data_IF_238826453206
#
_entry.id   IF_238826453206
#
_cell.length_a   1.000
_cell.length_b   1.000
_cell.length_c   1.000
_cell.angle_alpha   90.00
_cell.angle_beta   90.00
_cell.angle_gamma   90.00
#
_symmetry.space_group_name_H-M   'P 1'
#
loop_
_entity.id
_entity.type
_entity.pdbx_description
1 polymer ?
#
# COMPACT_ATOMS: atom_id res chain seq x y z
N UNK A 1 49.45 -36.83 50.38
CA UNK A 1 48.07 -36.41 50.22
C UNK A 1 47.76 -34.59 50.01
N UNK A 2 48.19 -33.88 50.65
CA UNK A 2 47.65 -32.46 50.12
C UNK A 2 47.83 -31.90 48.84
N UNK A 3 48.81 -32.84 48.40
CA UNK A 3 49.19 -32.18 46.33
C UNK A 3 48.56 -33.09 45.55
N UNK A 4 47.62 -34.36 45.90
CA UNK A 4 47.24 -35.10 45.22
C UNK A 4 45.76 -34.73 45.24
N UNK A 5 45.21 -34.11 46.03
CA UNK A 5 43.74 -33.18 46.49
C UNK A 5 43.44 -32.17 45.60
N UNK A 6 44.76 -31.43 45.85
CA UNK A 6 44.78 -30.15 45.31
C UNK A 6 44.34 -30.54 43.47
N UNK A 7 44.74 -31.08 42.77
CA UNK A 7 44.57 -31.50 41.69
C UNK A 7 43.49 -32.39 40.91
N UNK A 8 42.91 -33.07 42.14
CA UNK A 8 41.97 -33.68 41.93
C UNK A 8 40.45 -32.38 41.92
N UNK A 9 41.16 -31.34 42.49
CA UNK A 9 40.21 -30.57 42.80
C UNK A 9 39.81 -29.31 41.70
N UNK A 10 41.17 -29.36 40.91
CA UNK A 10 41.34 -28.29 39.51
C UNK A 10 41.10 -29.23 38.51
N UNK A 11 41.03 -30.43 38.19
CA UNK A 11 40.67 -31.18 36.69
C UNK A 11 38.96 -30.96 36.87
N UNK A 12 38.80 -31.32 38.19
CA UNK A 12 36.96 -31.28 38.65
C UNK A 12 36.94 -29.93 37.86
N UNK A 13 37.40 -28.80 38.16
CA UNK A 13 36.94 -27.81 38.15
C UNK A 13 36.87 -27.30 36.33
N UNK A 14 38.13 -28.09 35.86
CA UNK A 14 38.26 -27.78 34.38
C UNK A 14 37.03 -28.70 33.95
N UNK A 15 36.36 -29.75 34.45
CA UNK A 15 35.63 -30.58 34.16
C UNK A 15 34.46 -29.81 33.83
N UNK A 16 33.87 -28.97 34.95
CA UNK A 16 33.27 -28.25 35.18
C UNK A 16 32.60 -27.21 34.08
N UNK A 17 33.71 -26.63 33.53
CA UNK A 17 34.05 -25.39 32.66
C UNK A 17 33.59 -25.76 30.77
N UNK A 18 34.00 -27.38 30.97
CA UNK A 18 33.58 -27.62 29.58
C UNK A 18 32.01 -28.03 29.18
N UNK A 19 31.43 -28.42 30.12
CA UNK A 19 29.83 -28.68 30.38
C UNK A 19 28.79 -27.67 30.16
N UNK A 20 29.18 -26.35 29.89
CA UNK A 20 29.01 -24.82 30.03
C UNK A 20 28.97 -24.06 28.71
N UNK A 21 29.52 -25.04 28.03
CA UNK A 21 29.15 -24.63 26.03
C UNK A 21 28.28 -25.47 25.61
N UNK A 22 27.71 -26.63 26.10
CA UNK A 22 26.85 -27.32 25.80
C UNK A 22 25.25 -26.70 26.36
N UNK A 23 25.66 -25.38 26.08
CA UNK A 23 24.23 -24.46 26.59
C UNK A 23 22.72 -24.42 25.51
N UNK A 24 22.36 -24.65 25.66
CA UNK A 24 20.25 -24.50 25.23
C UNK A 24 20.34 -23.61 23.51
N UNK A 25 20.58 -23.84 22.53
CA UNK A 25 20.19 -23.34 21.42
C UNK A 25 18.55 -22.83 22.26
N UNK A 26 18.91 -21.90 22.49
CA UNK A 26 17.38 -21.52 22.28
C UNK A 26 17.10 -20.95 21.09
N UNK A 27 16.33 -21.78 20.34
CA UNK A 27 15.79 -21.30 18.89
C UNK A 27 15.11 -20.29 19.52
N UNK A 28 16.04 -19.10 19.62
CA UNK A 28 15.07 -17.49 19.94
C UNK A 28 14.60 -17.39 17.97
N UNK A 29 13.55 -17.46 18.40
CA UNK A 29 12.58 -17.66 16.97
C UNK A 29 12.32 -15.55 16.15
N UNK A 30 13.04 -15.33 15.37
CA UNK A 30 13.05 -13.79 14.78
C UNK A 30 12.12 -13.36 14.72
N UNK A 31 11.72 -12.25 14.96
CA UNK A 31 10.77 -11.42 14.55
C UNK A 31 10.65 -10.45 13.49
N UNK A 32 9.77 -10.46 12.22
CA UNK A 32 9.68 -9.34 11.68
C UNK A 32 7.75 -8.79 11.60
N UNK A 33 8.28 -7.64 11.95
CA UNK A 33 6.92 -6.65 11.99
C UNK A 33 6.81 -5.96 10.80
N UNK A 34 5.18 -6.26 9.68
CA UNK A 34 5.48 -5.86 8.43
C UNK A 34 4.33 -5.21 8.73
N UNK A 35 3.67 -3.86 8.40
CA UNK A 35 3.01 -2.81 8.08
C UNK A 35 2.14 -2.39 6.84
N UNK A 36 1.10 -2.71 6.55
CA UNK A 36 0.58 -3.03 5.17
C UNK A 36 -0.61 -2.66 5.34
N UNK A 37 -1.39 -2.07 3.99
CA UNK A 37 -3.04 -1.80 3.95
C UNK A 37 -3.61 -2.69 4.06
N UNK A 38 -4.95 -2.64 4.38
CA UNK A 38 -5.67 -3.76 4.36
C UNK A 38 -5.95 -4.38 3.04
N UNK A 39 -6.40 -5.96 2.89
CA UNK A 39 -6.33 -6.63 1.49
C UNK A 39 -4.99 -6.16 0.46
N UNK A 40 -3.93 -6.05 1.30
CA UNK A 40 -2.58 -5.70 -0.34
C UNK A 40 -2.27 -6.81 -0.13
N UNK A 41 -1.71 -8.29 0.44
CA UNK A 41 -0.88 -9.52 -0.13
C UNK A 41 -2.05 -10.32 -0.36
N UNK A 42 -1.70 -11.83 -0.70
CA UNK A 42 -2.01 -12.99 -0.11
C UNK A 42 -1.65 -13.97 0.82
N UNK A 43 -2.85 -13.54 1.26
CA UNK A 43 -2.79 -14.37 3.01
C UNK A 43 -3.46 -15.84 3.16
N UNK A 44 -3.36 -16.54 2.05
CA UNK A 44 -3.98 -17.68 2.10
C UNK A 44 -5.60 -18.39 1.91
N UNK A 45 -6.09 -17.24 2.10
CA UNK A 45 -7.56 -17.54 2.05
C UNK A 45 -8.54 -17.57 0.96
N UNK A 46 -9.30 -18.72 0.97
CA UNK A 46 -10.10 -19.14 -0.38
C UNK A 46 -8.78 -20.03 -1.57
N UNK A 47 -7.73 -20.32 -0.73
CA UNK A 47 -6.92 -21.49 -1.40
C UNK A 47 -5.54 -20.47 -1.96
N UNK A 48 -5.56 -19.56 -1.79
CA UNK A 48 -4.95 -18.30 -2.40
C UNK A 48 -3.34 -18.31 -1.95
N UNK A 49 -2.19 -17.52 -2.61
CA UNK A 49 -1.23 -17.96 -1.73
C UNK A 49 -0.66 -17.48 -0.76
N UNK A 50 -0.20 -18.00 0.53
CA UNK A 50 0.07 -17.75 1.58
C UNK A 50 1.19 -16.91 2.01
N UNK A 51 1.48 -15.90 1.31
CA UNK A 51 2.89 -15.16 1.38
C UNK A 51 3.91 -15.18 2.78
N UNK A 52 2.97 -15.10 3.84
CA UNK A 52 3.82 -15.09 5.10
C UNK A 52 4.00 -16.06 5.26
N UNK A 53 3.15 -16.72 5.49
CA UNK A 53 3.75 -18.50 5.49
C UNK A 53 4.81 -19.10 4.78
N UNK A 54 4.70 -18.42 3.65
CA UNK A 54 5.54 -19.10 2.59
C UNK A 54 6.87 -18.53 2.58
N UNK A 55 7.27 -17.14 3.28
CA UNK A 55 8.61 -16.97 3.56
C UNK A 55 8.83 -16.84 4.90
N UNK A 56 8.03 -16.92 5.62
CA UNK A 56 8.79 -17.92 7.54
C UNK A 56 9.43 -19.64 7.29
N UNK A 57 8.29 -20.06 5.97
CA UNK A 57 8.85 -21.46 5.49
C UNK A 57 10.00 -21.73 4.99
N UNK A 58 10.99 -20.45 3.89
CA UNK A 58 11.38 -20.27 3.02
C UNK A 58 12.84 -19.84 3.70
N UNK A 59 12.33 -18.98 4.86
CA UNK A 59 13.35 -18.21 5.79
C UNK A 59 14.25 -19.45 6.05
N UNK A 60 13.12 -20.46 7.19
CA UNK A 60 13.89 -21.30 8.09
C UNK A 60 14.75 -22.58 7.02
N UNK A 61 14.01 -22.62 6.26
CA UNK A 61 14.70 -23.36 4.99
C UNK A 61 16.36 -22.87 4.63
N UNK A 62 16.32 -21.63 4.31
CA UNK A 62 17.18 -21.29 3.87
C UNK A 62 18.46 -20.81 5.03
N UNK A 63 18.00 -20.27 6.01
CA UNK A 63 18.67 -19.79 7.07
C UNK A 63 18.92 -20.81 8.49
N UNK A 64 18.26 -21.94 8.48
CA UNK A 64 17.93 -22.56 9.39
C UNK A 64 17.64 -22.12 10.43
N UNK A 65 17.10 -20.76 10.29
CA UNK A 65 16.58 -20.13 11.69
C UNK A 65 14.52 -19.91 11.27
N UNK A 66 14.24 -20.23 12.60
CA UNK A 66 13.16 -20.11 12.96
C UNK A 66 12.84 -18.76 12.88
N UNK A 67 11.32 -17.69 11.89
CA UNK A 67 11.20 -16.87 11.71
C UNK A 67 9.77 -16.35 12.55
N UNK A 68 9.17 -15.71 13.19
CA UNK A 68 7.62 -14.88 12.69
C UNK A 68 7.21 -13.79 11.96
N UNK A 69 6.84 -13.41 11.38
CA UNK A 69 6.56 -12.19 10.86
C UNK A 69 4.76 -11.66 11.61
N UNK A 70 5.15 -10.92 12.07
CA UNK A 70 3.72 -9.86 12.62
C UNK A 70 3.23 -9.15 11.65
N UNK A 71 1.57 -9.37 11.14
CA UNK A 71 1.54 -8.87 9.77
C UNK A 71 0.15 -8.10 10.31
N UNK A 72 0.12 -6.28 10.46
CA UNK A 72 -0.36 -5.25 10.21
C UNK A 72 -0.76 -4.61 9.50
N UNK A 73 -2.57 -4.24 9.67
CA UNK A 73 -2.66 -3.39 8.51
C UNK A 73 -3.29 -2.26 9.22
N UNK A 74 -3.18 -1.29 8.12
CA UNK A 74 -3.85 0.28 7.96
C UNK A 74 -4.19 0.86 7.26
N UNK A 75 -5.70 1.53 7.53
CA UNK A 75 -6.32 2.33 6.60
C UNK A 75 -5.80 3.31 5.96
N UNK A 76 -5.16 4.18 6.45
CA UNK A 76 -4.58 5.40 5.29
C UNK A 76 -2.74 5.49 5.59
N UNK A 77 -2.40 6.56 4.80
CA UNK A 77 -1.09 7.01 5.20
C UNK A 77 -0.77 7.50 6.61
N UNK A 78 -1.73 8.55 6.53
CA UNK A 78 -1.88 9.48 7.73
C UNK A 78 -2.16 8.57 8.99
N UNK A 79 -2.72 7.43 8.86
CA UNK A 79 -3.07 6.65 10.31
C UNK A 79 -1.38 6.45 10.51
N UNK A 80 -1.29 5.51 9.23
CA UNK A 80 0.16 5.01 9.44
C UNK A 80 1.66 5.75 9.57
N UNK A 81 1.53 6.86 9.41
CA UNK A 81 2.54 8.39 10.00
C UNK A 81 2.62 8.37 11.14
N UNK A 82 1.00 8.57 11.49
CA UNK A 82 0.65 8.96 12.68
C UNK A 82 1.42 8.07 14.02
N UNK A 83 1.18 6.94 13.71
CA UNK A 83 1.43 5.66 14.73
C UNK A 83 2.94 5.30 14.44
N UNK A 84 3.88 5.65 13.39
CA UNK A 84 5.02 5.41 13.49
C UNK A 84 5.84 6.95 14.18
N UNK A 85 5.65 8.12 13.88
CA UNK A 85 5.65 8.88 14.03
C UNK A 85 5.58 9.46 15.79
N UNK A 86 4.97 8.50 16.67
CA UNK A 86 4.48 8.54 17.79
C UNK A 86 5.43 8.16 18.69
N UNK A 87 6.37 6.92 17.94
CA UNK A 87 7.42 6.26 18.30
C UNK A 87 6.56 5.41 19.85
N UNK A 88 5.40 5.04 19.61
CA UNK A 88 4.61 4.14 20.39
C UNK A 88 4.92 2.81 19.89
N UNK A 89 5.60 2.17 18.60
CA UNK A 89 5.45 0.90 17.79
C UNK A 89 7.13 0.84 17.07
N UNK A 90 7.22 -0.18 16.62
CA UNK A 90 8.48 -0.62 16.37
C UNK A 90 7.99 -1.59 14.80
N UNK A 91 8.20 -0.93 13.88
CA UNK A 91 7.73 -1.82 12.12
C UNK A 91 9.23 -1.83 11.84
N UNK A 92 9.55 -3.18 11.25
CA UNK A 92 10.60 -3.55 10.27
C UNK A 92 10.17 -2.67 8.58
N UNK A 93 9.14 -3.36 8.28
CA UNK A 93 8.93 -2.85 6.55
C UNK A 93 7.61 -2.34 6.72
N UNK A 94 6.94 -1.37 5.91
CA UNK A 94 5.91 -0.33 5.24
C UNK A 94 5.79 -0.26 4.11
N UNK A 95 4.04 0.57 4.17
CA UNK A 95 4.27 -0.45 2.26
C UNK A 95 3.29 1.28 1.71
N UNK A 96 4.14 2.43 2.09
CA UNK A 96 3.44 3.84 1.97
C UNK A 96 3.20 4.14 0.58
N UNK A 97 2.47 4.51 -0.18
CA UNK A 97 2.17 5.71 -0.94
C UNK A 97 3.37 6.75 -1.20
N UNK A 98 3.65 7.14 -2.82
CA UNK A 98 4.26 7.63 -2.86
C UNK A 98 4.85 8.93 -2.34
N UNK A 99 3.85 9.88 -2.24
CA UNK A 99 3.80 11.32 -1.57
C UNK A 99 4.39 10.91 -0.19
N UNK A 100 3.73 9.94 0.30
CA UNK A 100 4.16 9.60 2.08
C UNK A 100 5.20 9.07 2.28
N UNK A 101 6.12 8.64 1.31
CA UNK A 101 7.48 7.93 0.89
C UNK A 101 8.25 9.27 0.98
N UNK A 102 7.98 10.21 0.15
CA UNK A 102 8.92 11.55 0.00
C UNK A 102 8.78 12.30 1.25
N UNK A 103 7.48 12.50 1.81
CA UNK A 103 7.16 13.02 3.62
C UNK A 103 8.49 12.44 4.37
N UNK A 104 7.95 11.03 4.12
CA UNK A 104 8.72 10.22 6.05
C UNK A 104 10.69 10.69 5.47
N UNK A 105 10.97 10.23 4.04
CA UNK A 105 12.37 10.60 3.62
C UNK A 105 12.91 11.65 3.97
N UNK A 106 12.11 13.00 3.94
CA UNK A 106 12.71 14.06 4.06
C UNK A 106 12.43 14.49 5.06
N UNK A 107 11.88 14.05 6.43
CA UNK A 107 11.88 14.22 8.10
C UNK A 107 12.65 13.05 8.54
N UNK A 108 13.35 12.20 7.83
CA UNK A 108 13.96 11.54 8.41
C UNK A 108 13.70 10.12 9.09
N UNK A 109 12.60 9.67 8.22
CA UNK A 109 11.46 8.53 9.35
C UNK A 109 12.05 7.16 8.36
N UNK A 110 12.70 7.38 7.37
CA UNK A 110 13.31 6.17 6.61
C UNK A 110 14.81 5.54 6.67
N UNK A 111 14.87 4.42 6.95
CA UNK A 111 16.61 4.18 6.80
C UNK A 111 16.71 3.56 4.87
N UNK A 112 18.09 4.50 4.47
CA UNK A 112 18.34 3.75 3.28
C UNK A 112 18.50 2.78 2.92
N UNK A 113 18.45 1.64 2.39
CA UNK A 113 18.50 0.50 1.51
C UNK A 113 19.62 -0.09 1.37
N UNK A 114 19.96 -1.23 1.49
CA UNK A 114 21.10 -1.89 0.75
C UNK A 114 20.86 -3.09 -0.58
N UNK A 115 21.07 -2.65 -1.75
CA UNK A 115 20.41 -3.22 -2.61
C UNK A 115 21.16 -4.32 -2.60
N UNK A 116 22.12 -4.80 -1.67
CA UNK A 116 23.20 -6.07 -2.24
C UNK A 116 22.06 -7.18 -1.78
N UNK A 117 21.14 -6.57 -0.32
CA UNK A 117 20.35 -7.61 0.02
C UNK A 117 19.30 -7.77 -0.31
N UNK A 118 19.15 -6.58 -1.96
CA UNK A 118 18.04 -7.03 -2.48
C UNK A 118 17.88 -7.00 -3.83
N UNK A 119 18.69 -7.87 -4.35
CA UNK A 119 18.98 -8.44 -6.02
C UNK A 119 17.98 -8.46 -6.50
N UNK A 120 16.94 -8.78 -6.35
CA UNK A 120 15.49 -9.05 -7.31
C UNK A 120 14.84 -7.01 -7.53
N UNK A 121 15.55 -6.66 -7.13
CA UNK A 121 15.54 -5.15 -7.49
C UNK A 121 15.93 -5.07 -8.65
N UNK A 122 16.50 -5.73 -9.75
CA UNK A 122 16.91 -5.67 -11.04
C UNK A 122 15.29 -5.87 -11.69
N UNK A 123 14.31 -7.05 -11.29
CA UNK A 123 13.25 -6.88 -12.05
C UNK A 123 12.28 -5.78 -12.00
N UNK A 124 12.17 -4.39 -11.26
CA UNK A 124 11.61 -3.31 -11.38
C UNK A 124 11.96 -3.18 -12.47
N UNK A 125 11.12 -2.24 -13.17
CA UNK A 125 10.93 -1.69 -14.24
C UNK A 125 11.78 -0.54 -14.28
N UNK A 126 12.62 0.15 -15.52
CA UNK A 126 13.02 1.12 -15.42
C UNK A 126 11.83 2.35 -15.20
N UNK A 127 10.74 2.15 -15.87
CA UNK A 127 10.13 3.47 -15.61
C UNK A 127 9.49 4.00 -14.13
N UNK A 128 9.82 2.92 -12.96
CA UNK A 128 9.73 3.04 -11.93
C UNK A 128 10.97 3.03 -10.85
N UNK A 129 11.81 3.64 -11.85
CA UNK A 129 12.86 3.87 -10.77
C UNK A 129 12.94 5.20 -10.96
N UNK A 130 13.69 6.03 -9.92
CA UNK A 130 14.23 7.17 -9.65
C UNK A 130 13.04 8.30 -9.72
N UNK A 131 11.78 7.92 -9.61
CA UNK A 131 11.07 8.90 -9.42
C UNK A 131 11.23 9.68 -8.29
N UNK A 132 9.71 10.87 -8.55
CA UNK A 132 9.88 12.25 -7.87
C UNK A 132 10.12 11.76 -6.13
N UNK A 133 9.65 10.86 -5.37
CA UNK A 133 9.59 10.87 -4.30
C UNK A 133 11.09 9.72 -3.61
N UNK A 134 11.71 9.28 -4.59
CA UNK A 134 12.76 8.61 -4.44
C UNK A 134 13.66 8.68 -5.24
N UNK A 135 13.88 10.14 -6.04
CA UNK A 135 14.80 10.56 -7.31
C UNK A 135 16.18 9.45 -7.33
N UNK A 136 16.68 9.25 -6.16
CA UNK A 136 18.20 8.22 -5.90
C UNK A 136 17.93 6.96 -5.66
N UNK A 137 16.74 6.25 -5.98
CA UNK A 137 16.25 4.89 -5.33
C UNK A 137 17.29 4.34 -4.02
N UNK A 138 17.23 5.12 -2.86
CA UNK A 138 17.49 5.00 -1.84
C UNK A 138 16.70 4.29 -0.51
N UNK A 139 15.35 4.64 -0.90
CA UNK A 139 14.58 4.44 0.70
C UNK A 139 13.66 3.42 0.21
N UNK A 140 13.15 3.06 -1.13
CA UNK A 140 11.88 2.40 -1.55
C UNK A 140 12.10 1.06 -2.53
N UNK A 141 11.11 0.44 -2.49
CA UNK A 141 11.13 -0.89 -3.60
C UNK A 141 10.12 -0.66 -4.05
N UNK A 142 9.68 -0.27 -5.49
CA UNK A 142 8.27 -0.07 -5.91
C UNK A 142 7.84 -1.89 -5.61
N UNK A 143 6.20 -1.76 -5.20
CA UNK A 143 5.65 -2.73 -4.59
C UNK A 143 4.32 -3.03 -5.71
N UNK A 144 3.43 -1.78 -5.88
CA UNK A 144 2.14 -2.15 -7.02
C UNK A 144 2.37 -0.53 -7.01
N UNK A 145 1.29 -0.55 -8.30
CA UNK A 145 0.89 0.84 -8.55
C UNK A 145 -0.73 0.72 -9.09
N UNK A 146 -1.06 1.93 -9.00
CA UNK A 146 -2.68 2.30 -9.40
C UNK A 146 -3.32 3.30 -9.83
N UNK A 147 -4.27 3.36 -10.22
CA UNK A 147 -5.12 4.76 -10.60
C UNK A 147 -6.57 4.99 -9.14
N UNK A 148 -7.00 5.87 -9.33
CA UNK A 148 -8.22 6.16 -9.01
C UNK A 148 -9.48 6.43 -9.89
N UNK A 149 -10.42 5.76 -9.47
CA UNK A 149 -11.31 5.74 -10.84
C UNK A 149 -12.46 5.93 -9.81
N UNK A 150 -13.46 5.83 -11.37
CA UNK A 150 -14.97 5.63 -10.31
C UNK A 150 -16.10 4.15 -11.08
N UNK A 151 -15.85 3.77 -9.63
CA UNK A 151 -16.69 2.10 -9.52
C UNK A 151 -18.37 2.78 -9.24
N UNK A 152 -19.16 1.92 -10.04
CA UNK A 152 -20.46 2.35 -9.77
C UNK A 152 -21.35 1.12 -10.29
N UNK A 153 -22.32 0.75 -10.03
CA UNK A 153 -23.18 0.14 -10.32
C UNK A 153 -24.50 0.21 -11.13
N UNK A 154 -23.90 -0.54 -12.72
CA UNK A 154 -24.58 -0.44 -13.51
C UNK A 154 -25.89 -0.54 -13.81
N UNK A 155 -26.79 -1.22 -13.11
CA UNK A 155 -28.09 -1.47 -12.75
C UNK A 155 -28.62 -0.35 -11.87
N UNK A 156 -27.85 0.80 -11.59
CA UNK A 156 -28.71 1.98 -10.82
C UNK A 156 -27.96 3.07 -11.34
N UNK A 157 -27.02 3.08 -12.34
CA UNK A 157 -26.57 4.55 -12.73
C UNK A 157 -26.82 4.60 -14.03
N UNK A 158 -27.12 5.28 -14.97
CA UNK A 158 -27.83 5.56 -16.13
C UNK A 158 -26.42 5.74 -17.11
N UNK A 159 -26.06 4.85 -18.15
CA UNK A 159 -25.06 5.22 -19.41
C UNK A 159 -24.31 6.71 -19.40
N UNK A 160 -25.50 7.02 -19.64
CA UNK A 160 -25.53 8.89 -20.59
C UNK A 160 -25.04 9.76 -19.55
N UNK A 161 -24.61 9.26 -17.68
CA UNK A 161 -24.14 10.33 -16.86
C UNK A 161 -22.59 9.82 -16.81
N UNK A 162 -22.03 8.67 -17.45
CA UNK A 162 -21.11 8.18 -16.96
C UNK A 162 -19.93 8.76 -18.03
N UNK A 163 -18.82 9.19 -17.60
CA UNK A 163 -17.58 9.77 -18.20
C UNK A 163 -16.31 10.75 -18.10
N UNK A 164 -16.85 11.46 -16.88
CA UNK A 164 -16.07 12.50 -15.79
C UNK A 164 -16.38 12.15 -14.15
N UNK A 165 -16.04 13.11 -13.61
CA UNK A 165 -15.55 13.46 -12.20
C UNK A 165 -17.32 14.34 -11.87
N UNK A 166 -17.98 13.89 -12.64
CA UNK A 166 -19.17 14.83 -12.75
C UNK A 166 -20.70 14.08 -12.29
N UNK A 167 -19.83 12.55 -12.46
CA UNK A 167 -21.16 11.58 -11.70
C UNK A 167 -21.45 11.49 -10.24
N UNK A 168 -19.92 11.99 -9.70
CA UNK A 168 -20.04 12.36 -8.09
C UNK A 168 -20.34 13.30 -7.35
N UNK A 169 -21.01 13.98 -8.34
CA UNK A 169 -22.08 15.44 -8.02
C UNK A 169 -23.55 15.51 -8.72
N UNK A 170 -23.45 13.95 -9.30
CA UNK A 170 -25.06 13.87 -9.53
C UNK A 170 -25.88 13.86 -8.32
N UNK A 171 -26.84 14.93 -8.80
CA UNK A 171 -28.13 15.20 -7.31
C UNK A 171 -29.13 13.43 -7.58
N UNK A 172 -29.24 13.00 -9.11
CA UNK A 172 -30.20 11.98 -10.04
C UNK A 172 -29.39 10.33 -8.36
N UNK A 173 -28.14 10.25 -8.28
CA UNK A 173 -27.68 9.70 -6.93
C UNK A 173 -27.56 10.05 -5.51
N UNK A 174 -28.28 11.02 -5.07
CA UNK A 174 -28.31 11.36 -3.89
C UNK A 174 -28.90 10.85 -2.68
N UNK A 175 -27.59 10.29 -1.47
CA UNK A 175 -27.88 9.09 -0.51
C UNK A 175 -27.33 7.94 -0.94
N UNK A 176 -26.24 7.66 -2.42
CA UNK A 176 -26.05 6.66 -2.71
C UNK A 176 -24.54 6.62 -3.47
N UNK A 177 -24.02 8.05 -3.19
CA UNK A 177 -22.54 8.21 -3.40
C UNK A 177 -21.43 7.99 -2.46
N UNK A 178 -20.46 7.27 -2.62
CA UNK A 178 -19.39 7.21 -1.11
C UNK A 178 -18.16 8.07 -1.66
N UNK A 179 -17.76 8.37 -0.65
CA UNK A 179 -16.83 9.50 -1.08
C UNK A 179 -15.58 8.75 0.14
N UNK A 180 -14.22 9.30 -0.41
CA UNK A 180 -12.82 8.81 0.62
C UNK A 180 -12.90 9.31 2.24
N UNK A 181 -12.79 8.62 3.19
CA UNK A 181 -12.84 9.05 4.32
C UNK A 181 -11.11 9.58 4.80
N UNK A 182 -10.73 10.08 3.88
CA UNK A 182 -9.39 10.65 3.61
C UNK A 182 -9.46 12.11 3.10
N UNK A 183 -8.48 13.18 3.54
CA UNK A 183 -8.21 14.20 3.20
C UNK A 183 -7.80 14.57 1.33
N UNK A 184 -6.63 13.73 1.37
CA UNK A 184 -5.83 13.62 -0.05
C UNK A 184 -6.87 13.33 -1.07
N UNK A 185 -7.77 12.44 -1.09
CA UNK A 185 -8.38 11.45 -2.30
C UNK A 185 -9.50 12.72 -2.11
N UNK A 186 -10.64 12.80 -1.06
CA UNK A 186 -11.52 13.30 -1.39
C UNK A 186 -11.28 14.47 -1.52
N UNK A 187 -10.25 15.49 -1.39
CA UNK A 187 -9.97 17.07 -1.78
C UNK A 187 -9.59 16.79 -3.14
N UNK A 188 -8.61 15.35 -3.74
CA UNK A 188 -8.10 15.70 -5.31
C UNK A 188 -9.36 14.87 -6.25
N UNK A 189 -10.37 14.16 -5.42
CA UNK A 189 -11.91 14.10 -6.51
C UNK A 189 -12.16 15.50 -7.06
N UNK A 190 -12.58 16.31 -6.00
CA UNK A 190 -12.52 17.87 -6.46
C UNK A 190 -11.94 18.84 -6.73
N UNK A 191 -10.96 18.50 -6.93
CA UNK A 191 -9.55 19.37 -7.75
C UNK A 191 -9.53 18.95 -8.86
N UNK A 192 -9.60 17.14 -9.09
CA UNK A 192 -9.37 16.61 -10.95
C UNK A 192 -10.41 17.30 -11.42
N UNK A 193 -12.46 17.44 -10.87
CA UNK A 193 -13.07 17.79 -11.38
C UNK A 193 -13.30 19.42 -12.00
N UNK A 194 -12.32 20.45 -10.94
CA UNK A 194 -12.49 21.98 -11.37
C UNK A 194 -11.20 21.78 -12.30
N UNK A 195 -10.47 20.91 -12.53
CA UNK A 195 -8.98 20.91 -13.33
C UNK A 195 -7.75 21.95 -13.03
N UNK A 196 -8.05 21.54 -11.10
CA UNK A 196 -6.78 22.44 -10.65
C UNK A 196 -5.66 21.63 -10.27
N UNK A 197 -4.32 21.99 -9.88
CA UNK A 197 -3.63 21.24 -9.55
C UNK A 197 -3.17 20.50 -7.90
N UNK A 198 -3.65 19.56 -7.98
CA UNK A 198 -4.00 18.80 -6.57
C UNK A 198 -2.61 19.11 -5.72
N UNK A 199 -1.21 19.62 -5.70
CA UNK A 199 -0.21 19.66 -5.14
C UNK A 199 -0.36 21.39 -5.40
N UNK A 200 -0.96 21.85 -5.53
CA UNK A 200 -1.16 23.38 -5.58
C UNK A 200 -0.83 24.11 -3.84
N UNK A 201 -0.22 24.83 -4.10
CA UNK A 201 0.36 25.59 -2.43
C UNK A 201 -0.43 27.22 -2.51
N UNK A 202 -0.99 27.25 -3.09
CA UNK A 202 -2.21 28.40 -3.21
C UNK A 202 -3.61 27.58 -2.39
N UNK A 203 -3.75 29.01 -1.40
CA UNK A 203 -4.95 28.76 -0.53
C UNK A 203 -6.60 28.22 -1.69
N UNK A 204 -6.05 29.47 -2.27
CA UNK A 204 -7.56 29.82 -3.13
C UNK A 204 -7.76 28.43 -3.93
N UNK A 205 -7.11 27.81 -4.00
CA UNK A 205 -7.48 26.27 -5.16
C UNK A 205 -7.74 25.65 -4.16
N UNK A 206 -7.54 25.45 -2.61
CA UNK A 206 -8.14 24.56 -1.68
C UNK A 206 -9.61 24.73 -1.29
N UNK A 207 -9.90 26.12 -1.20
CA UNK A 207 -11.10 26.85 -0.63
C UNK A 207 -12.10 26.42 -2.17
N UNK A 208 -11.64 26.42 -3.56
CA UNK A 208 -12.77 26.20 -4.54
C UNK A 208 -13.11 24.83 -4.34
N UNK A 209 -11.78 23.63 -3.57
CA UNK A 209 -11.90 22.34 -3.61
C UNK A 209 -13.26 22.16 -2.76
N UNK A 210 -12.98 22.51 -1.39
CA UNK A 210 -13.66 22.64 -0.54
C UNK A 210 -14.93 23.35 -0.66
N UNK A 211 -15.32 24.04 -1.31
CA UNK A 211 -16.55 24.76 -1.53
C UNK A 211 -17.24 23.83 -2.84
N UNK A 212 -16.45 23.18 -3.59
CA UNK A 212 -17.30 22.06 -4.41
C UNK A 212 -17.65 20.85 -3.32
N UNK A 213 -16.81 20.38 -2.85
CA UNK A 213 -16.82 18.81 -1.51
C UNK A 213 -18.48 19.77 -0.57
N UNK A 214 -19.09 20.64 0.13
CA UNK A 214 -20.12 21.50 0.25
C UNK A 214 -20.98 21.22 -0.72
N UNK A 215 -21.14 21.40 -1.84
CA UNK A 215 -22.24 21.13 -3.12
C UNK A 215 -22.32 19.51 -2.54
N UNK A 216 -21.32 18.71 -3.30
CA UNK A 216 -21.27 17.13 -3.03
C UNK A 216 -21.68 16.64 -1.67
N UNK A 217 -21.46 17.31 -0.50
CA UNK A 217 -21.91 16.65 1.08
C UNK A 217 -23.35 16.15 0.86
N UNK A 218 -24.14 16.60 0.65
CA UNK A 218 -25.93 16.74 0.72
C UNK A 218 -26.15 15.23 -0.30
N UNK A 219 -25.04 14.79 -0.70
CA UNK A 219 -24.92 13.50 -2.02
C UNK A 219 -24.71 12.85 -1.12
N UNK A 220 -23.26 12.42 -1.08
CA UNK A 220 -22.80 11.58 -0.06
C UNK A 220 -23.71 10.96 1.24
N UNK A 221 -23.96 9.50 0.96
CA UNK A 221 -24.22 8.58 1.68
C UNK A 221 -23.34 8.32 2.88
N UNK A 222 -21.92 7.90 2.84
CA UNK A 222 -21.07 8.36 3.32
C UNK A 222 -19.59 8.20 2.86
N UNK A 223 -18.84 8.92 4.41
CA UNK A 223 -17.17 9.02 3.50
C UNK A 223 -16.62 7.15 4.27
N UNK A 224 -16.48 6.88 3.44
CA UNK A 224 -15.25 5.29 3.61
C UNK A 224 -14.26 5.18 2.88
N UNK A 225 -13.53 3.72 4.20
CA UNK A 225 -12.30 3.78 3.55
C UNK A 225 -12.65 1.88 2.91
N UNK A 226 -12.41 1.09 3.54
CA UNK A 226 -12.88 -0.45 3.49
C UNK A 226 -14.18 -0.73 3.57
N UNK A 227 -15.09 0.02 4.13
CA UNK A 227 -16.24 -0.15 4.04
C UNK A 227 -16.93 0.39 3.11
N UNK A 228 -16.30 1.01 1.71
CA UNK A 228 -16.72 0.44 0.16
C UNK A 228 -17.03 -0.79 -0.24
N UNK A 229 -16.12 -1.87 -0.19
CA UNK A 229 -16.33 -2.84 -0.41
C UNK A 229 -18.16 -3.48 0.30
N UNK A 230 -18.26 -3.82 1.53
CA UNK A 230 -19.41 -4.36 1.13
C UNK A 230 -20.32 -3.24 1.21
N UNK A 231 -20.39 -1.70 1.08
CA UNK A 231 -21.78 -1.15 0.29
C UNK A 231 -21.92 -1.20 -1.16
N UNK A 232 -20.34 -1.26 -1.77
CA UNK A 232 -21.07 -1.21 -2.99
C UNK A 232 -21.68 -2.83 -3.90
N UNK A 233 -20.60 -3.84 -2.96
CA UNK A 233 -21.12 -5.41 -3.16
C UNK A 233 -22.15 -5.55 -3.09
N UNK A 234 -23.10 -4.98 -2.06
CA UNK A 234 -24.41 -5.07 -1.55
C UNK A 234 -25.25 -4.57 -2.25
N UNK A 235 -24.39 -3.85 -3.39
CA UNK A 235 -25.60 -2.37 -3.86
C UNK A 235 -26.39 -1.48 -3.09
N UNK A 236 -25.74 -1.11 -1.67
CA UNK A 236 -26.27 -0.42 -0.64
C UNK A 236 -26.07 1.08 -1.06
N UNK A 237 -24.89 0.87 -2.04
CA UNK A 237 -24.14 2.58 -2.49
C UNK A 237 -24.21 2.18 -4.18
N UNK A 238 -24.18 3.30 -4.76
CA UNK A 238 -24.66 3.31 -6.18
C UNK A 238 -23.12 3.63 -6.94
N UNK A 239 -22.52 4.41 -6.16
CA UNK A 239 -21.45 5.47 -6.96
C UNK A 239 -20.01 5.25 -6.10
N UNK A 240 -19.03 5.34 -6.48
CA UNK A 240 -18.21 4.84 -5.09
C UNK A 240 -16.75 5.84 -6.11
N UNK A 241 -16.11 6.61 -5.87
CA UNK A 241 -14.79 7.16 -6.00
C UNK A 241 -13.57 5.99 -5.23
N UNK A 242 -13.17 5.22 -6.11
CA UNK A 242 -11.88 4.23 -5.34
C UNK A 242 -11.07 4.25 -5.88
N UNK A 243 -9.86 3.06 -5.45
CA UNK A 243 -9.15 2.73 -6.35
C UNK A 243 -9.44 1.27 -7.12
N UNK A 244 -8.72 1.39 -8.68
CA UNK A 244 -8.95 0.71 -9.41
C UNK A 244 -8.92 -0.99 -9.41
N UNK A 245 -7.58 -1.16 -8.68
CA UNK A 245 -7.78 -2.43 -8.42
C UNK A 245 -8.51 -2.93 -7.32
N UNK A 246 -9.15 -2.38 -6.42
CA UNK A 246 -10.10 -2.85 -5.54
C UNK A 246 -11.45 -3.36 -6.12
N UNK A 247 -11.48 -2.63 -6.80
CA UNK A 247 -13.11 -3.11 -8.39
C UNK A 247 -12.96 -4.47 -8.87
N UNK A 248 -11.96 -4.77 -8.99
CA UNK A 248 -11.81 -6.51 -9.14
C UNK A 248 -11.96 -7.76 -8.30
N UNK A 249 -11.56 -7.04 -6.98
CA UNK A 249 -12.13 -7.66 -5.14
C UNK A 249 -13.86 -7.77 -5.56
N UNK A 250 -13.86 -6.27 -5.38
CA UNK A 250 -15.38 -6.13 -5.61
C UNK A 250 -16.11 -7.10 -6.14
N UNK A 251 -15.78 -6.95 -7.50
CA UNK A 251 -16.85 -7.96 -9.02
C UNK A 251 -16.82 -9.17 -8.43
N UNK A 252 -16.17 -9.53 -8.00
CA UNK A 252 -15.93 -11.32 -7.22
C UNK A 252 -16.70 -11.19 -6.03
N UNK A 253 -17.23 -10.48 -5.35
CA UNK A 253 -17.83 -10.43 -3.77
C UNK A 253 -19.03 -10.05 -4.16
N UNK A 254 -19.91 -9.31 -5.39
CA UNK A 254 -20.91 -8.42 -5.82
C UNK A 254 -22.25 -9.81 -5.54
N UNK A 255 -23.10 -9.54 -4.72
CA UNK A 255 -24.67 -9.63 -4.86
C UNK A 255 -24.72 -9.97 -6.62
N UNK A 256 -25.89 -10.82 -6.65
CA UNK A 256 -26.64 -11.17 -8.26
C UNK A 256 -27.81 -9.65 -8.32
N UNK A 257 -27.94 -9.33 -7.72
CA UNK A 257 -28.59 -7.65 -8.20
C UNK A 257 -27.44 -6.73 -8.28
N UNK A 258 -26.56 -7.31 -8.51
CA UNK A 258 -25.34 -6.02 -8.74
C UNK A 258 -24.61 -6.29 -9.97
N UNK A 259 -24.70 -4.69 -10.58
CA UNK A 259 -23.54 -5.35 -11.64
C UNK A 259 -22.46 -4.04 -11.46
N UNK A 260 -21.16 -4.27 -10.79
CA UNK A 260 -20.09 -3.45 -10.63
C UNK A 260 -19.45 -3.20 -12.12
N UNK A 261 -19.02 -2.05 -12.20
CA UNK A 261 -18.39 -1.31 -13.50
C UNK A 261 -17.36 -0.55 -12.83
N UNK A 262 -16.31 -0.25 -13.45
CA UNK A 262 -15.48 0.97 -13.25
C UNK A 262 -15.49 1.79 -14.51
N UNK A 263 -14.84 3.02 -14.33
CA UNK A 263 -14.51 3.80 -15.48
C UNK A 263 -13.36 5.28 -15.27
N UNK A 264 -12.13 5.30 -15.67
CA UNK A 264 -10.79 6.05 -15.14
C UNK A 264 -10.92 7.51 -15.57
N UNK A 265 -11.10 8.20 -15.38
CA UNK A 265 -11.41 9.71 -15.62
C UNK A 265 -10.01 9.93 -16.30
N UNK A 266 -10.18 11.43 -17.86
CA UNK A 266 -9.22 11.91 -17.84
C UNK A 266 -7.83 11.91 -17.45
N UNK A 267 -8.24 12.86 -16.20
CA UNK A 267 -7.46 13.30 -15.15
C UNK A 267 -7.92 12.85 -13.86
N UNK A 268 -6.99 11.89 -13.28
CA UNK A 268 -7.21 11.06 -12.18
C UNK A 268 -5.74 10.98 -11.25
N UNK A 269 -5.56 10.62 -10.14
CA UNK A 269 -4.34 10.43 -9.48
C UNK A 269 -4.15 8.84 -9.93
N UNK A 270 -2.67 8.30 -10.21
CA UNK A 270 -1.94 7.31 -10.07
C UNK A 270 -1.16 7.29 -9.17
N UNK A 271 -0.63 6.64 -8.62
CA UNK A 271 -0.48 6.19 -7.09
C UNK A 271 1.45 5.08 -7.70
N UNK A 272 1.91 5.30 -6.91
CA UNK A 272 2.89 3.94 -6.59
C UNK A 272 3.13 3.77 -5.07
N UNK A 273 2.65 2.52 -4.95
CA UNK A 273 3.03 2.22 -3.49
C UNK A 273 4.45 1.24 -3.28
N UNK A 274 5.20 1.72 -2.12
CA UNK A 274 6.93 0.74 -2.19
C UNK A 274 6.75 0.13 -0.94
N UNK A 275 7.80 -0.84 -0.91
CA UNK A 275 8.38 -1.39 0.54
C UNK A 275 9.10 -0.34 0.74
N UNK A 276 9.02 0.61 2.13
CA UNK A 276 10.12 1.02 2.54
C UNK A 276 10.65 0.36 3.99
N UNK A 277 11.85 0.53 4.79
CA UNK A 277 12.56 0.04 6.13
C UNK A 277 12.03 1.67 6.74
N UNK A 278 11.34 1.76 7.62
CA UNK A 278 11.06 2.83 9.04
C UNK A 278 12.22 3.10 9.37
N UNK A 279 12.68 4.00 10.07
CA UNK A 279 13.94 4.21 10.87
C UNK A 279 13.56 3.91 12.61
N UNK A 280 12.34 3.44 12.79
CA UNK A 280 12.44 3.10 14.08
C UNK A 280 12.43 1.00 14.09
N UNK A 281 12.60 0.57 12.71
CA UNK A 281 13.15 -0.91 12.53
C UNK A 281 14.52 -1.32 13.31
N UNK A 282 13.92 -3.03 13.70
CA UNK A 282 15.04 -3.83 14.83
C UNK A 282 16.22 -4.42 13.81
N UNK A 283 15.43 -4.89 12.80
CA UNK A 283 16.29 -5.65 11.73
C UNK A 283 16.26 -5.21 10.84
N UNK A 284 17.12 -4.22 9.90
CA UNK A 284 17.25 -4.22 8.63
C UNK A 284 17.72 -5.15 7.86
N UNK A 285 18.15 -6.33 8.18
CA UNK A 285 19.10 -6.79 7.30
C UNK A 285 17.94 -7.92 6.56
N UNK A 286 16.76 -8.30 7.82
CA UNK A 286 15.99 -8.84 8.28
C UNK A 286 14.56 -8.62 6.85
N UNK A 287 14.29 -7.33 7.15
CA UNK A 287 13.60 -7.05 6.64
C UNK A 287 13.82 -6.22 4.86
N UNK A 288 14.85 -6.44 4.58
CA UNK A 288 15.93 -6.16 3.13
C UNK A 288 15.20 -7.75 2.60
N UNK A 289 15.93 -8.75 3.63
CA UNK A 289 15.48 -9.87 2.89
C UNK A 289 14.02 -10.27 2.73
N UNK A 290 12.85 -9.92 3.13
CA UNK A 290 11.61 -9.59 3.05
C UNK A 290 10.91 -9.57 2.04
N UNK A 291 11.79 -7.76 1.55
CA UNK A 291 11.89 -6.99 0.74
C UNK A 291 12.01 -7.85 -0.61
N UNK A 292 13.31 -8.57 -0.70
CA UNK A 292 13.52 -9.39 -1.48
C UNK A 292 12.86 -10.66 -1.88
N UNK A 293 12.23 -11.16 -1.34
CA UNK A 293 11.51 -12.44 -1.03
C UNK A 293 10.06 -12.41 -2.01
N UNK A 294 9.53 -10.68 -1.63
CA UNK A 294 8.69 -10.23 -2.55
C UNK A 294 8.53 -9.92 -3.47
N UNK A 295 9.77 -10.07 -3.66
CA UNK A 295 9.99 -9.60 -5.01
C UNK A 295 10.52 -10.77 -6.89
N UNK A 296 10.71 -11.79 -5.62
CA UNK A 296 10.84 -13.04 -6.37
C UNK A 296 9.57 -13.43 -7.51
N UNK A 297 9.78 -14.12 -8.04
CA UNK A 297 8.68 -14.70 -9.12
C UNK A 297 7.19 -14.95 -8.17
N UNK A 298 7.27 -16.26 -8.03
CA UNK A 298 6.05 -16.98 -6.85
C UNK A 298 5.55 -15.68 -6.11
N UNK A 299 5.31 -15.23 -5.28
CA UNK A 299 4.99 -14.40 -4.42
C UNK A 299 4.66 -13.06 -4.85
N UNK A 300 5.55 -12.24 -5.79
CA UNK A 300 5.46 -11.33 -6.88
C UNK A 300 4.03 -11.73 -7.61
N UNK A 301 3.91 -12.71 -8.24
CA UNK A 301 2.51 -13.29 -9.51
C UNK A 301 1.53 -13.39 -8.01
N UNK A 302 1.73 -14.18 -7.54
CA UNK A 302 0.40 -14.54 -6.11
C UNK A 302 0.28 -13.27 -5.61
N UNK A 303 0.53 -12.51 -4.94
CA UNK A 303 -0.03 -11.01 -4.78
C UNK A 303 -0.31 -10.41 -5.58
N UNK A 304 0.05 -10.31 -6.77
CA UNK A 304 -0.57 -8.90 -8.25
C UNK A 304 -2.19 -10.39 -8.56
N UNK A 305 -2.40 -11.13 -8.22
CA UNK A 305 -3.39 -12.17 -8.71
C UNK A 305 -4.50 -11.68 -7.38
N UNK A 306 -4.14 -12.17 -6.38
CA UNK A 306 -5.10 -11.83 -5.41
C UNK A 306 -5.32 -10.57 -5.05
N UNK A 307 -4.70 -9.43 -5.16
CA UNK A 307 -4.51 -8.21 -4.68
C UNK A 307 -5.36 -7.30 -6.10
N UNK A 308 -4.99 -7.70 -7.53
CA UNK A 308 -5.58 -7.46 -8.68
C UNK A 308 -4.80 -5.45 -8.68
N UNK A 309 -3.86 -5.82 -8.14
CA UNK A 309 -3.18 -3.97 -8.75
C UNK A 309 -1.74 -4.64 -9.36
N UNK A 310 -1.63 -3.69 -10.40
CA UNK A 310 -0.71 -3.50 -11.49
C UNK A 310 0.74 -3.60 -10.57
N UNK A 311 1.70 -4.32 -10.90
CA UNK A 311 2.39 -4.48 -10.60
C UNK A 311 4.00 -4.02 -11.56
N UNK A 312 5.06 -3.11 -10.74
CA UNK A 312 6.29 -2.58 -11.59
C UNK A 312 7.28 -3.82 -11.83
N UNK A 313 6.88 -4.49 -11.52
CA UNK A 313 7.52 -6.55 -11.68
C UNK A 313 7.71 -6.89 -12.42
N UNK A 314 8.86 -6.68 -13.36
CA UNK A 314 8.31 -7.78 -15.22
C UNK A 314 8.68 -9.14 -14.70
N UNK A 315 8.56 -9.76 -13.66
CA UNK A 315 8.21 -11.06 -13.90
C UNK A 315 6.96 -11.30 -13.94
N UNK A 316 6.00 -10.15 -13.32
CA UNK A 316 4.95 -10.41 -13.11
C UNK A 316 3.97 -10.13 -14.58
N UNK A 317 4.45 -8.97 -15.03
CA UNK A 317 3.72 -8.39 -16.36
C UNK A 317 3.70 -9.15 -17.57
N UNK A 318 5.25 -9.62 -17.15
CA UNK A 318 5.53 -10.68 -18.39
C UNK A 318 5.09 -12.08 -18.36
N UNK A 319 4.33 -12.51 -16.90
CA UNK A 319 3.97 -13.87 -17.06
C UNK A 319 2.85 -14.15 -17.86
N UNK A 320 2.36 -15.87 -18.51
CA UNK A 320 1.89 -15.78 -19.51
C UNK A 320 0.40 -16.34 -18.78
N UNK A 321 0.39 -17.09 -17.35
CA UNK A 321 -0.69 -17.27 -16.33
C UNK A 321 -1.63 -16.33 -15.87
N UNK A 322 -0.65 -15.08 -15.72
CA UNK A 322 -1.49 -13.69 -15.17
C UNK A 322 -1.96 -12.99 -15.69
N UNK A 323 -1.40 -12.95 -17.09
CA UNK A 323 -2.03 -12.28 -18.19
C UNK A 323 -3.58 -13.29 -18.91
N UNK A 324 -3.33 -14.67 -18.76
CA UNK A 324 -4.73 -15.25 -19.46
C UNK A 324 -5.61 -15.05 -18.02
N UNK A 325 -5.16 -15.19 -16.88
CA UNK A 325 -5.72 -15.09 -15.49
C UNK A 325 -6.65 -14.14 -15.92
N UNK A 326 -5.96 -12.65 -15.69
CA UNK A 326 -7.04 -11.67 -15.62
C UNK A 326 -7.32 -11.16 -17.04
N UNK A 327 -7.81 -11.90 -18.48
CA UNK A 327 -8.01 -11.46 -19.43
C UNK A 327 -7.29 -9.83 -20.03
N UNK A 328 -8.60 -9.66 -21.05
CA UNK A 328 -7.45 -8.52 -21.94
C UNK A 328 -8.45 -7.20 -21.60
N UNK A 329 -9.48 -7.39 -21.01
CA UNK A 329 -10.14 -6.12 -20.69
C UNK A 329 -9.69 -5.79 -19.39
N UNK A 330 -9.63 -6.56 -18.41
CA UNK A 330 -8.71 -6.21 -16.70
C UNK A 330 -7.32 -5.70 -16.86
N UNK A 331 -6.46 -6.21 -18.23
CA UNK A 331 -4.91 -5.88 -18.30
C UNK A 331 -4.94 -4.32 -18.92
N UNK A 332 -5.88 -4.20 -19.77
CA UNK A 332 -6.34 -2.91 -20.24
C UNK A 332 -6.52 -1.50 -19.35
N UNK A 333 -7.03 -2.32 -17.96
CA UNK A 333 -7.41 -1.11 -17.20
C UNK A 333 -6.44 -1.68 -15.73
N UNK A 334 -6.23 -2.19 -15.66
CA UNK A 334 -4.85 -1.72 -14.77
C UNK A 334 -3.29 -1.86 -15.35
N UNK A 335 -3.10 -1.94 -16.52
CA UNK A 335 -1.78 -1.69 -17.33
C UNK A 335 -2.23 -0.63 -18.97
N UNK A 336 -3.11 0.43 -18.39
CA UNK A 336 -3.12 1.48 -19.46
C UNK A 336 -2.02 2.20 -20.76
N UNK A 337 -2.25 2.20 -21.34
CA UNK A 337 -1.40 2.77 -22.51
C UNK A 337 -1.35 4.04 -22.43
N UNK A 338 -0.52 4.83 -20.86
CA UNK A 338 -0.99 6.10 -20.82
C UNK A 338 0.35 7.20 -21.47
N UNK A 339 0.48 6.46 -22.70
CA UNK A 339 1.96 7.21 -23.06
C UNK A 339 3.23 7.20 -22.54
N UNK A 340 3.51 8.29 -22.11
CA UNK A 340 4.99 8.59 -21.23
C UNK A 340 4.41 8.62 -19.56
N UNK A 341 4.51 7.39 -19.46
CA UNK A 341 3.82 7.38 -17.51
C UNK A 341 4.11 8.35 -16.93
N UNK A 342 5.70 8.80 -16.84
CA UNK A 342 6.65 9.50 -16.07
C UNK A 342 5.99 11.32 -16.52
N UNK A 343 5.58 11.15 -17.59
CA UNK A 343 5.11 12.54 -17.50
C UNK A 343 3.81 12.89 -17.36
N UNK A 344 2.66 12.14 -17.25
CA UNK A 344 1.56 11.97 -16.59
C UNK A 344 0.96 12.02 -15.00
N UNK A 345 2.66 10.99 -14.39
CA UNK A 345 2.49 10.81 -13.33
C UNK A 345 3.03 12.18 -12.15
N UNK A 346 4.17 12.40 -13.10
CA UNK A 346 4.46 13.97 -12.67
C UNK A 346 4.05 15.44 -12.34
N UNK A 347 2.62 14.86 -13.16
CA UNK A 347 1.52 16.23 -13.32
C UNK A 347 0.69 15.82 -12.35
N UNK A 348 -0.16 14.85 -12.56
CA UNK A 348 -1.34 14.74 -11.40
C UNK A 348 -1.09 13.56 -10.40
N UNK A 349 -0.18 12.83 -10.25
CA UNK A 349 0.33 12.43 -8.78
C UNK A 349 0.34 12.96 -7.77
N UNK A 350 0.07 12.89 -6.30
CA UNK A 350 -0.08 13.24 -5.24
C UNK A 350 1.90 13.66 -4.74
N UNK A 351 1.55 15.11 -4.49
CA UNK A 351 3.28 15.11 -3.67
C UNK A 351 2.95 15.12 -2.08
N UNK A 352 4.12 15.37 -1.71
CA UNK A 352 4.41 15.57 -0.78
C UNK A 352 3.97 17.08 -0.29
N UNK A 353 2.94 17.56 0.06
CA UNK A 353 2.88 18.96 0.35
C UNK A 353 3.55 19.65 1.57
N UNK A 354 3.92 20.87 1.85
CA UNK A 354 4.92 21.37 2.39
C UNK A 354 3.81 21.91 3.74
N UNK A 355 4.35 22.01 4.91
CA UNK A 355 3.92 21.62 6.80
C UNK A 355 2.71 22.86 6.32
N UNK A 356 2.43 24.39 5.89
CA UNK A 356 1.67 25.28 6.34
C UNK A 356 0.41 25.07 5.36
N UNK A 357 0.78 24.15 3.72
CA UNK A 357 -0.60 23.56 3.22
C UNK A 357 -0.90 22.33 3.55
N UNK A 358 -0.59 21.58 4.23
CA UNK A 358 -0.99 20.35 4.59
C UNK A 358 -2.13 20.46 6.15
N UNK A 359 -1.50 22.14 6.54
CA UNK A 359 -2.36 22.04 7.84
C UNK A 359 -3.19 22.50 7.53
N UNK A 360 -3.63 23.68 6.38
CA UNK A 360 -4.21 24.42 5.71
C UNK A 360 -5.39 23.27 5.25
N UNK A 361 -5.01 22.52 4.59
CA UNK A 361 -6.00 21.08 3.89
C UNK A 361 -6.58 20.71 5.04
N UNK A 362 -5.42 19.87 6.36
CA UNK A 362 -6.04 19.22 7.49
C UNK A 362 -7.64 20.39 8.54
N UNK A 363 -7.60 21.56 8.49
CA UNK A 363 -8.37 22.82 8.43
C UNK A 363 -9.35 22.51 8.11
N UNK A 364 -9.31 22.57 6.58
CA UNK A 364 -10.70 22.71 5.46
C UNK A 364 -11.27 21.05 5.85
N UNK A 365 -10.82 20.08 5.62
CA UNK A 365 -11.29 18.49 6.23
C UNK A 365 -11.96 18.51 7.09
N UNK A 366 -11.45 19.13 8.73
CA UNK A 366 -11.88 18.96 9.68
C UNK A 366 -13.49 20.04 9.39
N UNK A 367 -13.30 20.69 8.98
CA UNK A 367 -14.51 22.31 8.11
C UNK A 367 -15.37 21.64 7.24
N UNK A 368 -15.26 20.45 6.37
CA UNK A 368 -16.04 19.43 5.99
C UNK A 368 -17.22 18.58 6.68
N UNK A 369 -16.06 17.92 7.52
CA UNK A 369 -16.72 17.01 8.31
C UNK A 369 -17.79 17.42 9.24
N UNK A 370 -17.78 18.56 9.83
CA UNK A 370 -18.45 19.25 10.79
C UNK A 370 -19.58 20.17 10.01
N UNK A 371 -20.01 20.04 8.66
CA UNK A 371 -20.85 21.62 7.77
C UNK A 371 -22.11 20.72 7.47
#
# INVERSE_FOLDING_TARGET
>A
MKKFLSILLAAAMLCCLSVSLAGCGSSDTLTLNVYNWGEYISDGSEGSFDTIHAFESWYEETYGQKLKVNYDTYASNEDMYNKISSGAVSYDVIVPSDYMIARMANEGMLLPLNFDNIPNYQYIEDSFRGLYYDPEDQYSVPYTYGVVGIIYNANAVDEADIGDWDLMWNDKYAGQILQFNNSRDAFGTAQYKLGLDVNDTDKSSWDAALTELKTQAPLVKSYVMDEVYNMMESGEAAVAAYYVGDYFTMVDAQAESVDLQCFVPEVTNYFVDAMCIPSCCQNKELAEIFINYMLSAEPAIANAEYIYYASPNSLVYNDAGYQEELGEEAMAILYPEIGDFSQYYNKYAFRNLDSETLDYLNSLWEALKIS
#
